data_IF_917940859265
#
_entry.id   IF_917940859265
#
_cell.length_a   1.000
_cell.length_b   1.000
_cell.length_c   1.000
_cell.angle_alpha   90.00
_cell.angle_beta   90.00
_cell.angle_gamma   90.00
#
_symmetry.space_group_name_H-M   'P 1'
#
loop_
_entity.id
_entity.type
_entity.pdbx_description
1 polymer ?
#
# COMPACT_ATOMS: atom_id res chain seq x y z
N UNK A 1 -35.05 -8.41 8.23
CA UNK A 1 -33.70 -9.11 7.70
C UNK A 1 -32.87 -8.47 8.27
N UNK A 2 -32.08 -9.56 8.92
CA UNK A 2 -30.63 -9.05 9.01
C UNK A 2 -29.83 -8.02 8.71
N UNK A 3 -29.14 -7.30 8.82
CA UNK A 3 -28.13 -6.53 8.27
C UNK A 3 -26.69 -7.57 7.12
N UNK A 4 -26.59 -7.16 6.21
CA UNK A 4 -25.36 -7.67 6.00
C UNK A 4 -23.99 -6.38 6.60
N UNK A 5 -22.87 -7.54 7.01
CA UNK A 5 -21.53 -7.15 8.14
C UNK A 5 -20.90 -6.38 6.58
N UNK A 6 -19.90 -5.57 6.69
CA UNK A 6 -18.64 -4.70 5.91
C UNK A 6 -17.67 -5.09 7.04
N UNK A 7 -16.97 -5.50 7.19
CA UNK A 7 -15.44 -5.33 7.64
C UNK A 7 -14.76 -4.84 7.57
N UNK A 8 -14.43 -3.11 7.99
CA UNK A 8 -13.39 -2.60 7.64
C UNK A 8 -13.89 -1.92 6.13
N UNK A 9 -13.22 -0.24 5.71
CA UNK A 9 -13.86 0.63 5.53
C UNK A 9 -13.24 1.35 4.98
N UNK A 10 -11.97 0.62 4.34
CA UNK A 10 -10.72 1.02 2.85
C UNK A 10 -11.64 0.73 1.63
N UNK A 11 -11.02 1.10 0.66
CA UNK A 11 -11.90 0.83 -1.10
C UNK A 11 -12.87 0.13 -0.96
N UNK A 12 -12.43 -1.07 -1.03
CA UNK A 12 -13.13 -1.89 -1.06
C UNK A 12 -14.37 -2.62 -0.41
N UNK A 13 -14.31 -1.87 0.69
CA UNK A 13 -15.33 -2.02 2.40
C UNK A 13 -16.47 -1.24 1.65
N UNK A 14 -15.84 0.33 1.51
CA UNK A 14 -16.55 1.13 0.81
C UNK A 14 -17.60 0.73 -0.47
N UNK A 15 -17.04 0.23 -1.50
CA UNK A 15 -17.41 0.24 -2.24
C UNK A 15 -18.73 -1.20 -2.06
N UNK A 16 -18.30 -2.48 -1.36
CA UNK A 16 -18.99 -3.25 -0.85
C UNK A 16 -20.46 -2.79 -0.52
N UNK A 17 -20.21 -1.63 0.50
CA UNK A 17 -21.40 -1.21 1.70
C UNK A 17 -22.29 -0.18 0.47
N UNK A 18 -21.63 0.62 -0.85
CA UNK A 18 -22.47 1.05 -1.13
C UNK A 18 -22.85 0.47 -2.13
N UNK A 19 -22.72 -0.58 -3.25
CA UNK A 19 -23.34 -1.50 -3.61
C UNK A 19 -24.62 -1.95 -3.48
N UNK A 20 -24.21 -2.93 -1.88
CA UNK A 20 -25.01 -3.53 -1.02
C UNK A 20 -26.34 -2.36 -0.52
N UNK A 21 -26.16 -1.58 -0.77
CA UNK A 21 -27.18 -0.14 -0.06
C UNK A 21 -28.01 0.08 -1.35
N UNK A 22 -26.90 0.01 -2.75
CA UNK A 22 -27.87 0.01 -3.78
C UNK A 22 -28.74 -0.90 -4.30
N UNK A 23 -28.41 -1.83 -3.67
CA UNK A 23 -29.52 -3.00 -4.38
C UNK A 23 -30.37 -3.15 -2.80
N UNK A 24 -30.79 -2.03 -1.87
CA UNK A 24 -31.76 -2.08 -1.20
C UNK A 24 -31.13 -2.71 0.45
N UNK A 25 -30.23 -3.89 0.21
CA UNK A 25 -29.90 -4.41 1.70
C UNK A 25 -29.62 -3.76 2.77
N UNK A 26 -29.95 -3.70 4.24
CA UNK A 26 -29.31 -3.02 4.74
C UNK A 26 -28.04 -3.72 4.85
N UNK A 27 -27.21 -2.70 6.05
CA UNK A 27 -25.54 -2.57 5.48
C UNK A 27 -25.59 -2.27 7.22
N UNK A 28 -24.26 -3.46 7.37
CA UNK A 28 -23.62 -2.73 9.02
C UNK A 28 -21.84 -2.14 8.59
N UNK A 29 -21.47 -1.43 8.56
CA UNK A 29 -20.33 -1.04 7.47
C UNK A 29 -19.78 -0.87 9.40
N UNK A 30 -18.37 -1.63 9.75
CA UNK A 30 -17.70 -0.99 10.83
C UNK A 30 -16.18 -1.29 10.20
N UNK A 31 -15.78 0.01 11.49
CA UNK A 31 -14.36 0.32 10.93
C UNK A 31 -13.49 0.27 11.91
N UNK A 32 -12.26 0.10 12.44
CA UNK A 32 -11.40 0.16 13.41
C UNK A 32 -10.99 1.82 13.61
N UNK A 33 -10.93 1.98 12.85
CA UNK A 33 -10.00 3.60 12.51
C UNK A 33 -11.39 4.84 12.99
N UNK A 34 -10.88 5.88 12.90
CA UNK A 34 -12.03 7.17 13.37
C UNK A 34 -12.27 7.42 12.01
N UNK A 35 -12.08 6.73 10.97
CA UNK A 35 -11.93 7.41 9.46
C UNK A 35 -12.39 6.33 8.44
N UNK A 36 -12.70 6.96 7.37
CA UNK A 36 -13.29 5.79 6.09
C UNK A 36 -11.64 6.26 5.34
N UNK A 37 -11.49 5.11 4.02
CA UNK A 37 -10.50 5.31 3.17
C UNK A 37 -9.40 4.50 3.35
N UNK A 38 -9.56 3.84 4.39
CA UNK A 38 -8.26 2.59 4.77
C UNK A 38 -6.53 3.31 4.53
N UNK A 39 -5.94 2.62 3.89
CA UNK A 39 -4.26 2.80 3.29
C UNK A 39 -4.46 3.97 2.70
N UNK A 40 -5.17 4.39 1.49
CA UNK A 40 -4.91 5.32 0.67
C UNK A 40 -4.76 7.01 1.59
N UNK A 41 -5.63 6.54 2.19
CA UNK A 41 -5.55 7.84 3.40
C UNK A 41 -5.04 7.73 4.42
N UNK A 42 -4.47 6.30 5.22
CA UNK A 42 -3.75 6.38 5.74
C UNK A 42 -2.42 6.56 5.66
N UNK A 43 -2.11 6.46 4.28
CA UNK A 43 -0.35 7.01 4.12
C UNK A 43 -0.50 7.92 2.88
N UNK A 44 -1.49 8.91 2.88
CA UNK A 44 -1.26 9.93 2.09
C UNK A 44 -1.26 9.60 0.52
N UNK A 45 -1.62 8.40 0.01
CA UNK A 45 -1.58 8.34 -1.04
C UNK A 45 -2.45 9.55 -1.94
N UNK A 46 -1.21 10.73 -2.89
CA UNK A 46 -1.34 11.48 -3.77
C UNK A 46 -2.34 11.29 -5.33
N UNK A 47 -2.13 9.93 -5.37
CA UNK A 47 -3.17 9.83 -7.00
C UNK A 47 -2.52 8.42 -6.81
N UNK A 48 -4.03 7.73 -7.43
CA UNK A 48 -4.18 6.15 -7.42
C UNK A 48 -4.08 5.79 -9.15
N UNK A 49 -3.15 4.10 -9.30
CA UNK A 49 -3.08 4.00 -10.63
C UNK A 49 -4.57 3.22 -11.10
N UNK A 50 -4.71 3.03 -12.03
CA UNK A 50 -3.95 3.27 -13.44
C UNK A 50 -3.90 4.64 -13.73
N UNK A 51 -5.05 5.20 -13.71
CA UNK A 51 -5.14 6.58 -14.19
C UNK A 51 -4.95 7.64 -13.39
N UNK A 52 -3.97 7.43 -12.64
CA UNK A 52 -3.55 8.44 -11.94
C UNK A 52 -4.07 9.54 -11.28
N UNK A 53 -5.13 9.39 -10.99
CA UNK A 53 -6.50 10.47 -10.51
C UNK A 53 -6.14 10.45 -8.73
N UNK A 54 -6.06 11.88 -8.42
CA UNK A 54 -6.09 12.18 -7.34
C UNK A 54 -6.84 11.15 -6.09
N UNK A 55 -6.28 11.09 -5.14
CA UNK A 55 -6.89 9.98 -4.31
C UNK A 55 -8.23 10.40 -3.63
N UNK A 56 -8.94 11.67 -3.48
CA UNK A 56 -10.04 12.13 -2.98
C UNK A 56 -10.95 12.18 -3.76
N UNK A 57 -10.79 12.32 -4.99
CA UNK A 57 -11.41 12.05 -6.37
C UNK A 57 -12.09 10.88 -6.50
N UNK A 58 -11.53 9.84 -5.91
CA UNK A 58 -11.87 8.46 -6.30
C UNK A 58 -12.53 8.17 -4.81
N UNK A 59 -11.95 8.09 -4.14
CA UNK A 59 -12.82 8.05 -2.71
C UNK A 59 -13.77 8.73 -2.14
N UNK A 60 -13.53 10.01 -2.17
CA UNK A 60 -15.07 11.07 -2.11
C UNK A 60 -16.53 10.79 -2.29
N UNK A 61 -16.38 10.32 -3.89
CA UNK A 61 -17.51 9.59 -4.04
C UNK A 61 -17.93 8.51 -3.90
N UNK A 62 -17.10 7.58 -3.00
CA UNK A 62 -17.02 6.31 -2.44
C UNK A 62 -18.03 6.47 -1.12
N UNK A 63 -17.46 7.13 -0.22
CA UNK A 63 -17.76 7.79 1.12
C UNK A 63 -18.67 8.71 0.87
N UNK A 64 -19.31 9.46 -0.26
CA UNK A 64 -19.94 9.96 -0.08
C UNK A 64 -21.25 9.37 -0.48
N UNK A 65 -21.36 8.13 -1.32
CA UNK A 65 -22.30 7.08 -1.46
C UNK A 65 -22.60 6.08 0.16
N UNK A 66 -21.59 6.48 1.06
CA UNK A 66 -21.87 5.70 2.17
C UNK A 66 -22.35 6.47 3.72
N UNK A 67 -21.88 7.89 3.80
CA UNK A 67 -22.45 8.50 4.78
C UNK A 67 -23.77 8.88 4.40
N UNK A 68 -24.32 9.07 5.94
CA UNK A 68 -25.48 9.43 5.07
C UNK A 68 -26.90 8.61 4.83
N UNK A 69 -26.65 7.48 4.16
CA UNK A 69 -27.12 6.63 3.32
C UNK A 69 -27.91 6.00 4.43
N UNK A 70 -29.49 5.83 4.54
CA UNK A 70 -30.24 5.31 5.30
C UNK A 70 -30.12 3.52 5.45
N UNK A 71 -29.18 3.28 4.50
CA UNK A 71 -29.18 1.74 4.51
C UNK A 71 -27.72 0.88 4.95
N UNK A 72 -27.32 2.13 5.61
CA UNK A 72 -25.68 2.39 5.95
C UNK A 72 -25.75 2.58 7.08
N UNK A 73 -25.68 1.60 7.94
CA UNK A 73 -25.46 1.47 9.42
C UNK A 73 -23.40 1.92 9.31
N UNK A 74 -23.21 2.69 10.05
CA UNK A 74 -21.59 3.01 9.58
C UNK A 74 -20.99 3.16 11.23
N UNK A 75 -20.42 2.28 11.65
CA UNK A 75 -19.45 2.62 12.89
C UNK A 75 -18.36 2.43 12.68
N UNK A 76 -17.56 3.13 13.29
CA UNK A 76 -15.88 4.10 13.58
C UNK A 76 -16.02 3.33 14.54
N UNK A 77 -13.78 3.47 14.71
CA UNK A 77 -13.74 3.41 15.88
C UNK A 77 -14.27 2.10 16.78
N UNK A 78 -14.95 1.25 15.95
CA UNK A 78 -15.21 -0.03 16.50
C UNK A 78 -14.87 -1.56 15.54
N UNK A 79 -14.80 -2.70 16.70
CA UNK A 79 -14.44 -3.62 16.31
C UNK A 79 -15.15 -4.52 16.66
N UNK A 80 -15.19 -5.59 15.79
CA UNK A 80 -15.68 -7.03 16.30
C UNK A 80 -14.92 -8.25 17.45
N UNK A 81 -15.18 -8.81 18.28
CA UNK A 81 -14.79 -8.94 19.48
C UNK A 81 -14.77 -10.49 19.20
N UNK A 82 -15.94 -11.19 19.29
CA UNK A 82 -16.56 -12.52 19.21
C UNK A 82 -17.80 -12.30 17.98
N UNK A 83 -17.85 -13.67 17.66
CA UNK A 83 -18.86 -14.12 17.03
C UNK A 83 -19.13 -15.44 17.35
N UNK A 84 -20.31 -15.91 17.05
CA UNK A 84 -21.20 -16.99 17.39
C UNK A 84 -21.73 -16.90 15.90
N UNK A 85 -21.77 -18.45 15.44
CA UNK A 85 -22.33 -18.91 14.36
C UNK A 85 -23.97 -19.48 14.63
N UNK A 86 -25.00 -18.82 13.75
CA UNK A 86 -26.37 -19.02 14.12
C UNK A 86 -26.65 -20.05 12.80
N UNK A 87 -27.83 -20.59 12.62
CA UNK A 87 -28.58 -21.07 11.91
C UNK A 87 -29.24 -20.32 10.68
N UNK A 88 -28.99 -18.88 10.76
CA UNK A 88 -29.09 -18.04 9.56
C UNK A 88 -28.29 -16.91 10.17
N UNK A 89 -26.69 -17.23 9.33
CA UNK A 89 -25.82 -16.06 9.96
C UNK A 89 -25.40 -15.40 11.21
N UNK A 90 -24.74 -14.39 11.78
CA UNK A 90 -24.13 -14.79 12.90
C UNK A 90 -24.48 -13.84 13.86
N UNK A 91 -24.09 -14.31 15.53
CA UNK A 91 -24.38 -13.03 16.40
C UNK A 91 -22.77 -12.50 16.33
N UNK A 92 -22.93 -11.33 16.58
CA UNK A 92 -21.56 -10.22 16.86
C UNK A 92 -21.40 -9.67 18.69
N UNK A 93 -20.41 -9.43 18.71
CA UNK A 93 -20.33 -8.53 19.79
C UNK A 93 -19.19 -7.35 19.37
N UNK A 94 -19.54 -6.00 19.09
CA UNK A 94 -18.90 -5.01 18.70
C UNK A 94 -18.10 -4.65 19.75
N UNK A 95 -16.98 -4.12 19.83
CA UNK A 95 -16.61 -3.09 20.73
C UNK A 95 -16.17 -1.90 20.31
N UNK A 96 -17.05 -0.54 21.32
CA UNK A 96 -16.43 0.84 20.69
C UNK A 96 -16.00 0.89 21.76
N UNK A 97 -14.87 1.58 21.88
CA UNK A 97 -14.05 2.02 23.40
C UNK A 97 -14.45 0.84 24.78
N UNK A 98 -14.95 1.16 26.03
CA UNK A 98 -15.33 0.64 26.79
C UNK A 98 -17.02 0.20 26.53
N UNK A 99 -17.66 0.61 25.34
CA UNK A 99 -18.95 -0.01 25.17
C UNK A 99 -19.05 -1.35 24.23
N UNK A 100 -19.64 -2.39 24.61
CA UNK A 100 -19.54 -3.50 23.97
C UNK A 100 -21.49 -4.08 23.35
N UNK A 101 -21.42 -3.76 22.37
CA UNK A 101 -23.25 -4.28 21.69
C UNK A 101 -23.26 -5.59 21.11
N UNK A 102 -24.27 -6.13 21.02
CA UNK A 102 -24.21 -7.51 20.41
C UNK A 102 -25.18 -7.28 19.30
N UNK A 103 -24.83 -7.49 18.22
CA UNK A 103 -25.81 -6.99 16.50
C UNK A 103 -26.02 -8.73 16.41
N UNK A 104 -26.95 -9.35 15.01
CA UNK A 104 -27.39 -10.17 14.62
C UNK A 104 -27.17 -9.82 13.15
N UNK A 105 -26.42 -10.27 12.36
CA UNK A 105 -26.27 -9.93 10.58
C UNK A 105 -25.99 -11.39 9.81
N UNK A 106 -27.05 -11.53 8.82
CA UNK A 106 -27.41 -12.15 7.80
C UNK A 106 -25.80 -13.05 6.87
N UNK A 107 -25.07 -11.90 6.74
CA UNK A 107 -23.79 -12.22 6.28
C UNK A 107 -22.92 -11.15 6.35
N UNK A 108 -21.46 -11.67 5.91
CA UNK A 108 -20.25 -11.18 6.30
C UNK A 108 -19.77 -10.81 5.23
N UNK A 109 -18.89 -9.37 4.73
CA UNK A 109 -17.85 -8.93 3.63
C UNK A 109 -16.79 -8.89 4.16
N UNK A 110 -15.88 -9.35 3.95
CA UNK A 110 -14.43 -9.52 4.72
C UNK A 110 -13.64 -8.26 3.63
N UNK A 111 -13.48 -6.75 4.79
CA UNK A 111 -12.90 -5.94 3.43
C UNK A 111 -11.63 -5.47 4.30
N UNK A 112 -10.58 -6.23 5.27
CA UNK A 112 -9.89 -5.80 5.93
C UNK A 112 -8.63 -5.69 6.01
N UNK A 113 -8.33 -5.16 4.36
CA UNK A 113 -7.11 -4.69 3.87
C UNK A 113 -6.07 -5.45 4.16
N UNK A 114 -4.98 -5.52 4.18
CA UNK A 114 -3.66 -5.80 4.26
C UNK A 114 -2.07 -4.80 5.19
N UNK A 115 -1.56 -4.97 5.14
CA UNK A 115 -0.27 -4.51 6.18
C UNK A 115 0.91 -4.79 5.13
N UNK A 116 1.97 -3.68 5.22
CA UNK A 116 2.72 -3.57 4.59
C UNK A 116 4.17 -4.49 5.13
N UNK A 117 5.06 -5.11 4.61
CA UNK A 117 6.09 -5.94 5.35
C UNK A 117 7.03 -5.15 6.01
N UNK A 118 7.49 -5.10 7.15
CA UNK A 118 8.05 -4.57 7.79
C UNK A 118 9.62 -4.51 6.79
N UNK A 119 10.06 -3.81 6.52
CA UNK A 119 11.54 -3.98 5.57
C UNK A 119 12.50 -3.92 6.71
N UNK A 120 12.79 -3.48 8.32
CA UNK A 120 13.20 -3.73 9.10
C UNK A 120 13.94 -5.45 9.00
N UNK A 121 13.27 -5.86 8.86
CA UNK A 121 13.37 -7.83 8.70
C UNK A 121 14.65 -7.92 7.50
N UNK A 122 14.83 -7.17 6.66
CA UNK A 122 15.66 -7.63 5.59
C UNK A 122 16.88 -6.70 5.85
N UNK A 123 17.41 -6.85 6.78
CA UNK A 123 18.84 -6.05 6.94
C UNK A 123 19.65 -5.43 6.46
N UNK A 124 20.02 -6.32 5.29
CA UNK A 124 20.77 -5.84 4.30
C UNK A 124 20.61 -5.03 3.64
N UNK A 125 19.27 -4.22 3.49
CA UNK A 125 18.89 -3.36 3.04
C UNK A 125 18.80 -1.84 3.72
N UNK A 126 19.14 -2.13 5.15
CA UNK A 126 19.75 -1.05 5.76
C UNK A 126 18.46 0.07 6.32
N UNK A 127 17.27 -0.59 5.87
CA UNK A 127 15.75 0.33 6.74
C UNK A 127 16.28 0.32 7.81
N UNK A 128 15.91 1.60 8.49
CA UNK A 128 15.91 2.51 9.70
C UNK A 128 17.55 2.56 10.19
N UNK A 129 18.33 1.91 9.41
CA UNK A 129 20.00 2.38 9.77
C UNK A 129 20.49 3.31 8.84
N UNK A 130 19.53 3.53 7.36
CA UNK A 130 20.10 4.65 6.80
C UNK A 130 19.25 5.61 6.48
N UNK A 131 19.28 6.80 7.34
CA UNK A 131 18.24 7.81 6.70
C UNK A 131 17.55 7.63 5.53
N UNK A 132 18.23 7.92 4.21
CA UNK A 132 18.28 7.67 3.08
C UNK A 132 17.56 6.55 2.30
N UNK A 133 17.25 5.32 3.08
CA UNK A 133 16.69 4.12 3.08
C UNK A 133 15.02 4.35 3.76
N UNK A 134 14.26 4.54 2.78
CA UNK A 134 12.85 4.65 2.79
C UNK A 134 12.07 3.57 2.53
N UNK A 135 10.85 3.59 2.89
CA UNK A 135 9.63 2.79 2.67
C UNK A 135 9.15 2.72 1.73
N UNK A 136 8.18 2.58 0.94
CA UNK A 136 6.59 3.69 0.20
C UNK A 136 5.80 4.14 0.92
N UNK A 137 5.12 4.01 2.07
CA UNK A 137 4.63 4.72 3.05
C UNK A 137 5.38 6.48 3.30
N UNK A 138 6.87 6.51 3.24
CA UNK A 138 7.32 7.45 3.43
C UNK A 138 7.60 8.30 2.00
N UNK A 139 7.61 7.56 1.14
CA UNK A 139 8.18 8.75 0.02
C UNK A 139 6.73 9.33 -0.33
N UNK A 140 5.28 8.43 -0.25
CA UNK A 140 4.39 8.94 -0.34
C UNK A 140 3.96 10.48 0.30
N UNK A 141 4.04 10.26 1.67
CA UNK A 141 4.27 11.05 2.18
C UNK A 141 5.37 12.50 1.53
N UNK A 142 6.00 12.38 1.21
CA UNK A 142 6.95 13.59 0.54
C UNK A 142 6.74 13.51 -0.56
N UNK A 143 5.59 12.89 -1.29
CA UNK A 143 5.19 12.93 -2.79
C UNK A 143 4.06 13.90 -2.54
N UNK A 144 2.76 13.87 -1.77
CA UNK A 144 1.83 14.26 -1.44
C UNK A 144 2.27 15.82 -0.98
N UNK A 145 3.39 16.03 0.05
CA UNK A 145 3.50 17.38 0.49
C UNK A 145 4.04 18.36 -0.34
N UNK A 146 5.34 17.43 -1.53
CA UNK A 146 5.48 18.06 -2.35
C UNK A 146 6.98 18.31 -2.02
N UNK A 147 7.37 17.33 -1.31
CA UNK A 147 8.72 17.83 0.25
C UNK A 147 10.03 16.48 -0.28
N UNK A 148 10.20 16.41 -1.36
CA UNK A 148 11.35 15.29 -1.89
C UNK A 148 12.42 15.70 -1.29
N UNK A 149 12.77 15.54 -0.28
CA UNK A 149 14.08 15.94 0.76
C UNK A 149 14.92 14.24 0.66
N UNK A 150 16.41 14.40 1.01
CA UNK A 150 16.66 13.70 1.38
C UNK A 150 16.56 13.65 3.23
N UNK A 151 16.35 12.57 3.54
CA UNK A 151 16.30 12.71 5.78
C UNK A 151 17.23 12.78 6.09
N UNK A 152 18.61 12.84 5.74
CA UNK A 152 19.99 12.68 6.04
C UNK A 152 20.38 13.96 6.24
N UNK A 153 20.19 15.08 5.35
CA UNK A 153 20.37 16.66 5.45
C UNK A 153 19.39 17.45 4.72
N UNK A 154 18.33 17.23 4.81
CA UNK A 154 17.06 18.02 3.86
C UNK A 154 17.33 18.81 2.42
N UNK A 155 18.51 17.80 1.67
CA UNK A 155 18.16 18.58 -0.05
C UNK A 155 17.38 17.45 -0.59
N UNK A 156 17.85 18.29 -1.92
CA UNK A 156 16.92 17.14 -2.83
C UNK A 156 18.15 16.48 -3.76
N UNK A 157 17.42 15.08 -3.47
CA UNK A 157 17.98 13.96 -4.52
C UNK A 157 18.08 14.36 -5.57
N UNK A 158 19.60 13.44 -6.25
CA UNK A 158 19.44 13.89 -7.79
C UNK A 158 19.10 12.25 -8.33
N UNK A 159 19.64 11.02 -7.44
CA UNK A 159 19.05 9.97 -7.84
C UNK A 159 18.31 8.64 -7.02
N UNK A 160 17.07 8.42 -7.30
CA UNK A 160 16.20 7.57 -6.55
C UNK A 160 16.09 6.45 -7.16
N UNK A 161 16.28 5.48 -6.32
CA UNK A 161 16.02 3.83 -6.83
C UNK A 161 14.71 3.15 -6.02
N UNK A 162 13.91 2.75 -6.86
CA UNK A 162 13.21 1.65 -6.20
C UNK A 162 13.55 0.67 -6.09
N UNK A 163 13.57 -0.80 -5.34
CA UNK A 163 13.86 -1.93 -4.94
C UNK A 163 12.64 -2.78 -5.12
N UNK A 164 12.25 -3.06 -5.93
CA UNK A 164 10.85 -4.36 -6.21
C UNK A 164 11.12 -5.54 -5.05
N UNK A 165 10.24 -6.08 -4.57
CA UNK A 165 9.56 -7.01 -4.29
C UNK A 165 10.46 -7.13 -2.94
N UNK A 166 10.98 -6.43 -1.97
CA UNK A 166 11.12 -6.34 -0.52
C UNK A 166 10.14 -7.43 0.48
N UNK A 167 10.45 -8.49 0.93
CA UNK A 167 9.30 -9.54 1.32
C UNK A 167 8.48 -9.78 0.79
N UNK A 168 8.64 -10.02 -0.44
CA UNK A 168 7.43 -10.53 -1.55
C UNK A 168 8.79 -11.13 -2.36
N UNK A 169 8.14 -12.44 -2.80
CA UNK A 169 8.86 -13.58 -3.65
C UNK A 169 10.27 -14.32 -2.76
N UNK A 170 10.02 -14.12 -1.98
CA UNK A 170 11.26 -14.55 -0.75
C UNK A 170 10.74 -15.83 0.09
N UNK A 171 11.23 -16.57 -0.50
CA UNK A 171 10.97 -18.12 0.76
C UNK A 171 11.51 -17.99 1.88
N UNK A 172 13.10 -17.28 1.88
CA UNK A 172 13.69 -17.29 3.13
C UNK A 172 13.18 -16.70 4.54
N UNK A 173 12.43 -15.77 4.17
CA UNK A 173 11.11 -15.47 5.02
C UNK A 173 9.69 -15.38 5.30
N UNK A 174 9.57 -16.73 4.37
CA UNK A 174 8.22 -16.91 4.43
C UNK A 174 6.68 -16.82 3.71
N UNK A 175 7.56 -15.72 2.35
CA UNK A 175 6.71 -14.62 1.85
C UNK A 175 6.39 -15.07 -0.16
N UNK A 176 6.30 -16.17 -0.27
CA UNK A 176 6.82 -16.70 -1.59
C UNK A 176 5.95 -16.59 -2.56
N UNK A 177 4.99 -15.74 -2.03
CA UNK A 177 3.88 -15.26 -3.02
C UNK A 177 4.58 -13.72 -3.57
N UNK A 178 3.92 -13.16 -4.90
CA UNK A 178 3.60 -11.79 -5.10
C UNK A 178 2.71 -11.12 -4.66
N UNK A 179 3.51 -9.43 -4.55
CA UNK A 179 2.35 -9.04 -3.86
C UNK A 179 1.28 -8.20 -4.65
N UNK A 180 1.75 -8.17 -5.56
CA UNK A 180 0.92 -7.93 -6.85
C UNK A 180 0.95 -5.87 -7.09
N UNK A 181 1.41 -5.45 -6.03
CA UNK A 181 1.47 -4.17 -6.08
C UNK A 181 2.09 -3.01 -5.99
N UNK A 182 3.34 -4.04 -5.64
CA UNK A 182 4.80 -3.38 -5.84
C UNK A 182 5.31 -2.79 -7.19
N UNK A 183 5.23 -2.86 -7.91
CA UNK A 183 5.27 -2.77 -9.55
C UNK A 183 4.55 -1.62 -9.69
N UNK A 184 3.11 -1.50 -9.58
CA UNK A 184 2.52 -0.70 -9.85
C UNK A 184 2.51 0.37 -8.93
N UNK A 185 2.36 0.38 -7.93
CA UNK A 185 2.88 1.49 -7.21
C UNK A 185 4.47 2.60 -7.23
N UNK A 186 5.50 1.75 -7.29
CA UNK A 186 6.49 2.15 -7.79
C UNK A 186 6.73 3.15 -8.99
N UNK A 187 5.95 2.30 -9.36
CA UNK A 187 6.44 3.27 -11.37
C UNK A 187 5.51 4.49 -11.08
N UNK A 188 4.43 4.47 -10.54
CA UNK A 188 3.36 5.26 -10.08
C UNK A 188 4.25 6.47 -9.51
N UNK A 189 4.52 6.49 -8.25
CA UNK A 189 5.54 7.01 -7.34
C UNK A 189 7.00 8.05 -8.05
N UNK A 190 7.71 7.16 -9.01
CA UNK A 190 8.43 7.66 -9.85
C UNK A 190 8.26 8.53 -10.95
N UNK A 191 7.10 8.15 -11.23
CA UNK A 191 6.48 8.84 -12.63
C UNK A 191 5.55 10.07 -11.93
N UNK A 192 5.24 10.45 -10.63
CA UNK A 192 4.98 11.44 -9.89
C UNK A 192 6.03 12.95 -9.69
N UNK A 193 7.04 11.86 -9.22
CA UNK A 193 8.38 12.49 -8.85
C UNK A 193 9.15 13.27 -10.63
N UNK A 194 9.03 12.70 -11.40
CA UNK A 194 9.34 12.95 -12.86
C UNK A 194 8.52 13.88 -13.06
N UNK A 195 7.51 13.79 -13.27
CA UNK A 195 6.37 15.07 -13.25
C UNK A 195 6.74 16.33 -12.98
N UNK A 196 6.86 16.16 -11.45
CA UNK A 196 7.11 17.69 -10.58
C UNK A 196 8.54 17.78 -10.79
N UNK A 197 9.28 16.90 -10.73
CA UNK A 197 11.01 17.14 -10.61
C UNK A 197 11.83 16.20 -11.63
N UNK A 198 11.75 16.84 -12.75
CA UNK A 198 12.44 16.03 -13.96
C UNK A 198 14.22 16.10 -13.79
N UNK A 199 14.24 16.96 -12.94
CA UNK A 199 15.87 16.99 -12.38
C UNK A 199 16.23 16.07 -11.82
N UNK A 200 15.49 15.24 -11.02
CA UNK A 200 15.31 13.55 -10.69
C UNK A 200 15.63 12.01 -11.06
N UNK A 201 16.79 11.65 -11.33
CA UNK A 201 16.68 10.26 -12.14
C UNK A 201 16.07 9.13 -10.93
N UNK A 202 15.14 8.87 -12.21
CA UNK A 202 14.19 7.41 -11.21
C UNK A 202 14.88 6.41 -11.90
N UNK A 203 15.05 5.27 -11.18
CA UNK A 203 15.55 3.76 -11.24
C UNK A 203 14.42 3.02 -10.65
N UNK A 204 14.21 2.17 -11.48
CA UNK A 204 13.56 0.72 -10.54
C UNK A 204 14.34 -0.44 -10.86
N UNK A 205 15.24 -0.85 -10.04
CA UNK A 205 15.28 -2.46 -9.91
C UNK A 205 14.01 -4.01 -9.95
N UNK A 206 13.84 -4.68 -10.52
CA UNK A 206 13.36 -5.71 -10.54
C UNK A 206 13.62 -6.98 -11.28
N UNK A 207 13.04 -7.81 -10.92
CA UNK A 207 12.94 -9.33 -11.43
C UNK A 207 12.46 -9.49 -12.73
N UNK A 208 10.86 -9.16 -12.65
CA UNK A 208 9.81 -9.06 -13.64
C UNK A 208 8.71 -8.04 -13.39
N UNK A 209 8.23 -7.56 -14.35
CA UNK A 209 7.00 -6.12 -14.05
C UNK A 209 6.15 -7.12 -14.16
N UNK A 210 5.18 -6.47 -13.07
CA UNK A 210 3.62 -6.90 -13.26
C UNK A 210 2.65 -6.12 -13.07
N UNK A 211 2.55 -5.49 -14.60
CA UNK A 211 1.48 -4.47 -14.22
C UNK A 211 1.12 -4.58 -15.68
N UNK A 212 -0.04 -5.41 -14.82
CA UNK A 212 -0.61 -6.86 -16.16
C UNK A 212 -2.08 -5.77 -16.47
N UNK A 213 -3.21 -5.87 -17.68
CA UNK A 213 -3.73 -5.31 -17.94
C UNK A 213 -4.27 -3.48 -18.09
N UNK A 214 -5.28 -2.69 -17.34
CA UNK A 214 -5.09 -1.61 -17.74
C UNK A 214 -3.40 -0.84 -17.20
N UNK A 215 -2.55 -1.37 -15.92
CA UNK A 215 -1.68 -0.93 -15.72
C UNK A 215 -0.16 -0.80 -16.22
N UNK A 216 -0.47 -1.90 -17.83
CA UNK A 216 0.56 -2.02 -18.74
C UNK A 216 0.79 -0.35 -19.33
N UNK A 217 -0.12 0.14 -19.68
CA UNK A 217 -0.12 1.59 -20.10
C UNK A 217 1.11 3.07 -19.67
N UNK A 218 0.84 2.63 -18.25
CA UNK A 218 1.25 3.34 -17.21
C UNK A 218 2.85 3.05 -17.12
N UNK A 219 2.99 1.46 -17.36
CA UNK A 219 4.49 1.13 -17.54
C UNK A 219 5.48 2.04 -18.62
N UNK A 220 4.55 1.54 -20.07
CA UNK A 220 5.23 2.31 -21.36
C UNK A 220 5.59 3.66 -20.88
N UNK A 221 4.20 4.20 -20.41
CA UNK A 221 4.59 5.85 -20.47
C UNK A 221 5.54 6.30 -19.73
N UNK A 222 5.82 5.34 -18.61
CA UNK A 222 6.99 5.69 -17.30
C UNK A 222 8.57 5.73 -17.94
N UNK A 223 8.33 4.89 -18.81
CA UNK A 223 9.81 4.83 -19.53
C UNK A 223 10.13 5.81 -20.80
N UNK A 224 9.01 6.16 -21.63
CA UNK A 224 8.53 7.60 -22.64
C UNK A 224 8.80 8.49 -22.52
N UNK A 225 7.76 8.83 -21.65
CA UNK A 225 7.22 10.04 -21.04
C UNK A 225 8.16 10.68 -19.83
N UNK A 226 8.54 9.91 -19.22
CA UNK A 226 9.44 10.68 -17.93
C UNK A 226 10.17 9.42 -17.86
N UNK A 227 10.78 9.30 -18.63
CA UNK A 227 12.50 8.81 -18.61
C UNK A 227 12.73 7.95 -17.68
N UNK A 228 11.69 7.10 -16.40
CA UNK A 228 11.91 6.09 -15.68
C UNK A 228 13.10 5.25 -16.47
N UNK A 229 14.55 4.31 -15.48
CA UNK A 229 14.66 3.83 -16.27
C UNK A 229 14.98 2.54 -15.11
N UNK A 230 14.61 1.62 -16.25
CA UNK A 230 14.67 0.23 -15.67
C UNK A 230 15.81 -0.93 -15.53
N UNK A 231 15.92 -1.38 -14.80
CA UNK A 231 17.24 -2.10 -14.59
C UNK A 231 16.64 -3.53 -14.09
N UNK A 232 17.35 -4.97 -15.14
CA UNK A 232 16.62 -6.17 -14.40
C UNK A 232 17.87 -6.60 -13.61
N UNK A 233 17.01 -6.76 -12.13
CA UNK A 233 18.36 -7.10 -11.65
C UNK A 233 17.75 -7.27 -9.85
N UNK A 234 18.83 -7.73 -8.80
CA UNK A 234 18.61 -7.63 -7.70
C UNK A 234 19.85 -6.82 -6.51
N UNK A 235 19.53 -6.19 -6.16
CA UNK A 235 20.45 -5.60 -4.97
C UNK A 235 20.51 -6.41 -3.97
N UNK A 236 21.61 -6.87 -3.64
CA UNK A 236 22.02 -7.88 -2.55
C UNK A 236 22.03 -7.02 -1.09
N UNK A 237 22.77 -5.80 -1.21
CA UNK A 237 22.65 -5.23 -0.23
C UNK A 237 22.64 -3.66 -0.18
N UNK A 238 22.26 -2.66 0.42
CA UNK A 238 22.91 -1.31 0.62
C UNK A 238 23.96 -1.04 1.72
N UNK A 239 24.81 -0.26 1.22
CA UNK A 239 25.86 0.30 2.32
C UNK A 239 26.18 2.02 2.05
N UNK A 240 26.95 2.27 2.91
CA UNK A 240 27.45 3.89 2.77
C UNK A 240 28.36 3.78 1.82
N UNK A 241 28.20 4.50 0.34
CA UNK A 241 29.24 4.87 -0.23
C UNK A 241 30.37 5.91 0.38
N UNK A 242 31.60 5.39 -0.34
CA UNK A 242 32.42 6.24 0.48
C UNK A 242 32.72 7.89 0.33
N UNK A 243 32.79 8.61 1.58
CA UNK A 243 32.22 9.86 1.59
C UNK A 243 31.18 9.76 2.61
N UNK A 244 30.41 8.95 2.89
CA UNK A 244 29.31 8.75 3.61
C UNK A 244 27.57 9.45 2.90
N UNK A 245 27.97 10.54 1.84
CA UNK A 245 27.09 11.04 1.14
C UNK A 245 26.04 10.61 0.42
N UNK A 246 25.84 9.67 0.28
CA UNK A 246 25.20 8.49 -0.86
C UNK A 246 24.88 7.35 -0.12
N UNK A 247 23.89 6.57 -0.98
CA UNK A 247 23.89 4.85 -0.31
C UNK A 247 24.42 3.97 -1.97
N UNK A 248 25.10 3.03 -1.61
CA UNK A 248 26.04 2.09 -2.51
C UNK A 248 25.19 0.92 -2.72
N UNK A 249 24.12 0.91 -4.21
CA UNK A 249 23.25 -0.30 -4.14
C UNK A 249 24.02 -1.43 -4.48
N UNK A 250 24.88 -2.42 -4.01
CA UNK A 250 25.58 -3.65 -4.60
C UNK A 250 24.24 -5.01 -5.15
N UNK A 251 24.55 -5.07 -6.44
CA UNK A 251 23.72 -6.04 -7.17
C UNK A 251 24.10 -6.40 -8.51
N UNK A 252 23.28 -6.96 -8.89
CA UNK A 252 23.54 -7.39 -10.51
C UNK A 252 22.57 -6.70 -11.60
N UNK A 253 23.18 -6.39 -12.55
CA UNK A 253 22.31 -6.23 -13.69
C UNK A 253 21.73 -7.53 -14.82
N UNK A 254 21.25 -8.33 -14.77
CA UNK A 254 20.70 -9.47 -15.39
C UNK A 254 20.92 -9.54 -17.08
N UNK A 255 20.81 -8.30 -17.34
CA UNK A 255 20.57 -8.21 -19.11
C UNK A 255 22.13 -8.43 -19.01
N UNK A 256 22.83 -7.21 -18.60
CA UNK A 256 24.42 -7.32 -19.21
C UNK A 256 24.94 -8.50 -18.02
N UNK A 257 24.71 -9.29 -17.23
CA UNK A 257 25.39 -10.44 -16.90
C UNK A 257 26.55 -9.63 -16.55
N UNK A 258 26.68 -8.81 -15.60
CA UNK A 258 27.53 -8.23 -14.84
C UNK A 258 27.12 -7.75 -13.71
N UNK A 259 28.11 -7.86 -12.57
CA UNK A 259 27.50 -6.79 -11.47
C UNK A 259 27.66 -6.08 -11.52
N UNK A 260 27.25 -5.21 -10.49
CA UNK A 260 26.78 -3.37 -10.50
C UNK A 260 27.01 -3.00 -8.69
N UNK A 261 27.81 -2.14 -8.64
CA UNK A 261 27.90 -0.60 -7.61
C UNK A 261 27.49 0.30 -8.19
N UNK A 262 26.20 0.90 -7.99
CA UNK A 262 25.38 2.43 -7.75
C UNK A 262 25.26 2.83 -7.02
N UNK A 263 25.60 4.33 -7.27
CA UNK A 263 25.41 5.58 -5.89
C UNK A 263 23.83 5.89 -6.19
N UNK A 264 23.17 6.26 -5.18
CA UNK A 264 21.85 6.53 -5.05
C UNK A 264 22.14 7.50 -4.24
N UNK A 265 21.51 8.76 -4.37
CA UNK A 265 20.72 9.93 -3.01
C UNK A 265 19.44 9.16 -1.73
N UNK A 266 18.58 8.35 -2.64
CA UNK A 266 17.74 7.35 -1.92
C UNK A 266 17.31 6.79 -2.12
N UNK A 267 16.80 5.64 -1.53
CA UNK A 267 16.80 4.24 -2.12
C UNK A 267 14.61 3.97 -1.16
N UNK A 268 14.04 3.43 -2.39
CA UNK A 268 12.77 3.14 -1.71
C UNK A 268 12.65 1.59 -1.63
N UNK A 269 12.43 1.03 -0.63
CA UNK A 269 11.63 -0.51 -0.64
C UNK A 269 10.75 -0.81 -1.09
N UNK A 270 10.58 -1.22 -2.27
CA UNK A 270 8.69 -1.55 -2.37
C UNK A 270 8.45 -3.15 -1.94
N UNK A 271 8.17 -2.50 -0.46
CA UNK A 271 7.67 -3.61 0.39
C UNK A 271 6.44 -4.12 0.33
N UNK A 272 6.32 -5.81 0.61
CA UNK A 272 5.49 -6.77 -0.09
C UNK A 272 4.18 -6.03 0.94
N UNK A 273 3.12 -7.23 0.76
CA UNK A 273 2.31 -7.26 1.47
C UNK A 273 2.07 -8.43 2.12
N UNK A 274 1.79 -8.18 3.63
CA UNK A 274 1.43 -9.75 4.46
C UNK A 274 -0.18 -9.49 4.81
N UNK A 275 -0.30 -9.98 4.90
CA UNK A 275 -2.09 -10.19 5.37
C UNK A 275 -2.12 -9.41 6.90
N UNK A 276 -3.04 -8.27 6.76
CA UNK A 276 -2.93 -7.43 7.80
C UNK A 276 -3.75 -7.89 9.64
N UNK A 277 -3.42 -7.42 10.33
CA UNK A 277 -3.39 -7.94 11.67
C UNK A 277 -5.04 -7.95 11.95
N UNK A 278 -5.98 -7.36 11.15
CA UNK A 278 -7.44 -7.24 11.08
C UNK A 278 -7.49 -8.61 10.28
N UNK A 279 -7.25 -9.14 9.20
CA UNK A 279 -7.62 -9.80 8.99
C UNK A 279 -7.05 -11.36 9.51
N UNK A 280 -5.92 -11.82 10.38
CA UNK A 280 -5.87 -12.38 10.98
C UNK A 280 -6.81 -12.62 12.38
N UNK A 281 -7.16 -11.54 13.08
CA UNK A 281 -8.18 -11.42 13.66
C UNK A 281 -9.28 -11.76 12.99
N UNK A 282 -10.04 -11.46 11.81
CA UNK A 282 -11.15 -11.85 10.93
C UNK A 282 -11.21 -12.98 10.82
N UNK A 283 -9.95 -13.66 10.55
CA UNK A 283 -10.02 -15.16 10.33
C UNK A 283 -9.92 -16.06 11.55
N UNK A 284 -9.89 -15.73 12.70
CA UNK A 284 -10.10 -16.07 13.63
C UNK A 284 -11.55 -16.54 14.40
N UNK A 285 -12.15 -15.44 14.08
CA UNK A 285 -13.63 -15.15 14.12
C UNK A 285 -14.50 -15.27 13.05
N UNK A 286 -14.17 -15.85 11.90
CA UNK A 286 -15.33 -16.71 10.93
C UNK A 286 -14.63 -17.44 9.95
#
# INVERSE_FOLDING_TARGET
VNPILVLGAGPAGLSAAAELAALGASTLLVEREGYLGGNPKRWHYSLLAPDLKPTDEVLGPLIGKVEGNPKVELRLSTTVTTTERLSKGFRLTLKSGDRLETREVGAVVLATGFDHFDSRRKFEYGYGRYPDVLDFKEIEGMIHDDKVLRPSDGKPPRRIAWLLCVGSRDVQIGNPWCCRMGCVVSIKQAVEIRQKHPEIEAYIYYMDIRTYGLWEDLYWKSMEQYGVKFIRGRIGQITPAEGGSRLLATGEDTILSRPTEVPFDMIVLASGMEPGTGTKEAAALF
#
